data_IF_410343493859
#
_entry.id   IF_410343493859
#
_cell.length_a   1.000
_cell.length_b   1.000
_cell.length_c   1.000
_cell.angle_alpha   90.00
_cell.angle_beta   90.00
_cell.angle_gamma   90.00
#
_symmetry.space_group_name_H-M   'P 1'
#
loop_
_entity.id
_entity.type
_entity.pdbx_description
1 polymer ?
#
# COMPACT_ATOMS: atom_id res chain seq x y z
N UNK A 1 5.90 -13.33 -39.42
CA UNK A 1 5.44 -13.25 -38.26
C UNK A 1 5.86 -14.45 -37.29
N UNK A 2 6.82 -14.03 -36.14
CA UNK A 2 7.11 -14.77 -34.94
C UNK A 2 8.57 -15.29 -34.63
N UNK A 3 9.47 -14.33 -34.96
CA UNK A 3 10.75 -14.70 -34.62
C UNK A 3 10.93 -13.92 -33.45
N UNK A 4 10.20 -12.43 -32.86
CA UNK A 4 10.58 -11.76 -31.61
C UNK A 4 9.86 -12.31 -30.47
N UNK A 5 8.24 -13.09 -30.68
CA UNK A 5 7.30 -13.70 -29.70
C UNK A 5 8.22 -14.77 -29.05
N UNK A 6 8.74 -15.50 -29.60
CA UNK A 6 9.63 -16.82 -29.00
C UNK A 6 10.89 -16.48 -27.97
N UNK A 7 11.16 -15.04 -28.31
CA UNK A 7 12.35 -14.59 -27.81
C UNK A 7 12.22 -14.20 -26.28
N UNK A 8 11.04 -13.45 -25.90
CA UNK A 8 10.39 -12.87 -24.82
C UNK A 8 9.45 -14.19 -24.10
N UNK A 9 9.51 -15.20 -24.85
CA UNK A 9 8.58 -15.86 -23.71
C UNK A 9 8.84 -16.46 -22.29
N UNK A 10 10.10 -16.62 -22.37
CA UNK A 10 10.62 -16.88 -21.31
C UNK A 10 11.00 -16.06 -20.12
N UNK A 11 11.37 -14.58 -20.52
CA UNK A 11 11.49 -13.74 -19.55
C UNK A 11 10.06 -13.25 -19.05
N UNK A 12 8.87 -13.53 -20.21
CA UNK A 12 8.14 -12.65 -19.86
C UNK A 12 7.05 -13.99 -18.75
N UNK A 13 6.98 -15.18 -19.24
CA UNK A 13 6.62 -16.19 -18.05
C UNK A 13 7.40 -15.94 -16.63
N UNK A 14 8.68 -15.72 -16.74
CA UNK A 14 9.80 -15.46 -15.41
C UNK A 14 9.07 -14.21 -14.53
N UNK A 15 8.82 -13.73 -15.08
CA UNK A 15 8.84 -11.83 -14.32
C UNK A 15 6.96 -11.97 -14.61
N UNK A 16 5.98 -12.61 -15.25
CA UNK A 16 4.25 -12.49 -14.81
C UNK A 16 4.22 -13.27 -13.77
N UNK A 17 5.27 -14.71 -13.25
CA UNK A 17 5.05 -15.11 -11.98
C UNK A 17 5.61 -14.32 -10.56
N UNK A 18 6.30 -13.37 -10.68
CA UNK A 18 7.07 -12.70 -9.58
C UNK A 18 6.90 -11.15 -9.99
N UNK A 19 6.21 -10.65 -9.57
CA UNK A 19 5.75 -9.26 -9.83
C UNK A 19 6.98 -8.61 -8.76
N UNK A 20 6.98 -8.87 -7.54
CA UNK A 20 8.43 -8.39 -7.12
C UNK A 20 9.35 -8.35 -7.28
N UNK A 21 10.11 -9.25 -8.05
CA UNK A 21 11.11 -9.55 -9.07
C UNK A 21 11.28 -8.62 -9.88
N UNK A 22 10.08 -8.43 -10.90
CA UNK A 22 10.02 -7.80 -11.66
C UNK A 22 10.28 -6.13 -11.45
N UNK A 23 9.74 -5.46 -10.34
CA UNK A 23 9.71 -4.55 -10.22
C UNK A 23 10.90 -4.23 -9.45
N UNK A 24 11.98 -5.12 -8.74
CA UNK A 24 13.00 -4.57 -8.24
C UNK A 24 13.87 -4.97 -9.62
N UNK A 25 14.18 -5.48 -10.27
CA UNK A 25 14.80 -5.63 -11.48
C UNK A 25 14.90 -4.42 -12.54
N UNK A 26 13.30 -4.07 -12.60
CA UNK A 26 13.29 -2.49 -13.44
C UNK A 26 13.58 -1.76 -12.60
N UNK A 27 13.69 -1.55 -11.06
CA UNK A 27 14.38 -0.26 -10.38
C UNK A 27 15.55 0.20 -10.25
N UNK A 28 16.18 -1.28 -10.42
CA UNK A 28 17.81 -1.27 -10.54
C UNK A 28 18.54 -1.11 -11.95
N UNK A 29 17.51 -1.45 -12.76
CA UNK A 29 18.05 -1.40 -14.16
C UNK A 29 17.80 0.73 -14.50
N UNK A 30 16.79 1.03 -13.68
CA UNK A 30 16.34 2.66 -13.79
C UNK A 30 17.54 3.68 -13.40
N UNK A 31 17.97 2.98 -11.70
CA UNK A 31 19.21 3.32 -11.46
C UNK A 31 20.75 3.45 -11.85
N UNK A 32 20.67 2.20 -12.33
CA UNK A 32 21.72 2.20 -13.41
C UNK A 32 21.95 3.32 -14.45
N UNK A 33 20.74 3.20 -14.93
CA UNK A 33 20.23 4.69 -16.67
C UNK A 33 20.65 5.94 -15.89
N UNK A 34 20.27 6.28 -14.52
CA UNK A 34 20.40 7.28 -14.09
C UNK A 34 22.14 7.43 -13.18
N UNK A 35 22.92 6.54 -13.90
CA UNK A 35 24.35 6.44 -12.94
C UNK A 35 23.99 6.45 -11.25
N UNK A 36 23.09 5.88 -10.68
CA UNK A 36 23.41 5.67 -9.01
C UNK A 36 23.35 4.29 -9.51
N UNK A 37 23.15 3.86 -7.83
CA UNK A 37 22.72 2.77 -7.81
C UNK A 37 21.74 2.62 -6.97
N UNK A 38 20.81 1.16 -6.95
CA UNK A 38 19.88 1.09 -6.05
C UNK A 38 19.59 1.27 -4.38
N UNK A 39 20.66 0.93 -3.88
CA UNK A 39 21.37 1.53 -2.42
C UNK A 39 21.10 3.31 -2.37
N UNK A 40 21.64 3.58 -3.58
CA UNK A 40 21.62 5.34 -3.43
C UNK A 40 20.14 5.91 -3.38
N UNK A 41 19.63 4.94 -4.17
CA UNK A 41 18.10 6.02 -4.74
C UNK A 41 17.35 5.70 -4.02
N UNK A 42 17.29 4.14 -3.00
CA UNK A 42 16.36 3.94 -1.88
C UNK A 42 16.73 3.75 -0.15
N UNK A 43 18.23 4.90 0.00
CA UNK A 43 18.90 5.00 1.20
C UNK A 43 17.80 5.11 1.94
N UNK A 44 16.98 6.54 2.31
CA UNK A 44 15.87 6.81 2.50
C UNK A 44 15.04 5.78 3.58
N UNK A 45 14.93 4.50 2.19
CA UNK A 45 13.73 3.21 2.78
C UNK A 45 14.93 2.64 3.32
N UNK A 46 16.44 2.15 2.90
CA UNK A 46 17.10 1.12 3.30
C UNK A 46 17.77 1.26 4.70
N UNK A 47 16.75 2.03 6.08
CA UNK A 47 17.47 2.39 7.13
C UNK A 47 17.37 0.93 8.28
N UNK A 48 19.05 0.31 8.41
CA UNK A 48 19.57 -0.77 9.22
C UNK A 48 19.64 -1.68 8.42
N UNK A 49 19.67 -1.55 7.15
CA UNK A 49 19.87 -2.90 6.30
C UNK A 49 21.50 -3.05 6.23
N UNK A 50 22.32 -2.16 6.53
CA UNK A 50 23.76 -2.05 6.37
C UNK A 50 24.43 -3.06 8.01
N UNK A 51 23.29 -3.34 8.98
CA UNK A 51 23.86 -4.71 9.66
C UNK A 51 23.25 -5.89 9.22
N UNK A 52 23.09 -6.16 7.78
CA UNK A 52 22.94 -7.59 7.40
C UNK A 52 23.48 -7.71 6.46
N UNK A 53 24.17 -8.96 6.30
CA UNK A 53 25.17 -9.06 5.33
C UNK A 53 24.46 -10.38 4.55
N UNK A 54 25.12 -10.70 3.03
CA UNK A 54 25.09 -12.29 2.17
C UNK A 54 23.21 -11.81 1.71
N UNK A 55 22.38 -13.26 1.72
CA UNK A 55 21.24 -13.38 1.45
C UNK A 55 19.90 -12.24 2.52
N UNK A 56 20.38 -12.50 3.31
CA UNK A 56 19.14 -11.83 4.15
C UNK A 56 19.12 -10.44 3.72
N UNK A 57 20.30 -9.48 3.81
CA UNK A 57 20.92 -8.20 3.12
C UNK A 57 19.65 -8.29 1.54
N UNK A 58 20.32 -9.12 0.70
CA UNK A 58 19.36 -8.80 -0.36
C UNK A 58 18.10 -9.06 -0.94
N UNK A 59 17.27 -10.09 0.48
CA UNK A 59 16.58 -10.05 0.43
C UNK A 59 15.55 -8.65 1.22
N UNK A 60 16.16 -8.06 2.18
CA UNK A 60 15.39 -7.04 2.70
C UNK A 60 15.19 -5.77 2.09
N UNK A 61 16.43 -5.38 1.08
CA UNK A 61 16.46 -4.70 0.19
C UNK A 61 15.56 -4.70 -0.81
N UNK A 62 15.30 -5.79 -1.61
CA UNK A 62 14.21 -5.79 -1.98
C UNK A 62 12.87 -6.04 -1.36
N UNK A 63 12.63 -5.90 -0.29
CA UNK A 63 11.28 -5.99 -0.06
C UNK A 63 11.36 -4.79 0.60
N UNK A 64 12.29 -3.62 1.11
CA UNK A 64 12.48 -2.32 1.50
C UNK A 64 12.19 -1.88 -0.45
N UNK A 65 13.08 -1.66 -1.24
CA UNK A 65 12.42 -1.13 -2.48
C UNK A 65 11.07 -1.72 -2.86
N UNK A 66 10.33 -2.41 -2.64
CA UNK A 66 9.30 -2.73 -3.51
C UNK A 66 8.00 -2.60 -2.73
N UNK A 67 8.43 -1.74 -1.71
CA UNK A 67 7.44 -1.28 -0.44
C UNK A 67 7.34 0.20 -0.60
N UNK A 68 8.72 0.72 -0.65
CA UNK A 68 8.59 1.96 -1.50
C UNK A 68 8.21 2.55 -2.56
N UNK A 69 8.35 1.14 -4.03
CA UNK A 69 7.31 1.16 -5.24
C UNK A 69 6.13 1.55 -4.65
N UNK A 70 5.53 0.37 -4.46
CA UNK A 70 4.28 0.36 -3.65
C UNK A 70 3.68 1.86 -3.23
N UNK A 71 4.49 2.44 -2.02
CA UNK A 71 3.84 3.70 -1.62
C UNK A 71 3.90 4.31 -2.21
N UNK A 72 4.68 4.61 -3.73
CA UNK A 72 4.64 5.75 -4.25
C UNK A 72 3.58 5.81 -5.59
N UNK A 73 3.30 4.34 -5.99
CA UNK A 73 1.88 4.32 -6.65
C UNK A 73 0.92 4.47 -5.78
N UNK A 74 0.15 3.79 -4.94
CA UNK A 74 -0.41 4.06 -4.40
C UNK A 74 -0.74 5.83 -4.16
N UNK A 75 0.09 6.56 -3.72
CA UNK A 75 0.17 7.90 -2.87
C UNK A 75 -0.22 8.70 -4.48
N UNK A 76 0.65 8.41 -5.47
CA UNK A 76 0.37 9.03 -6.67
C UNK A 76 -1.27 9.05 -7.13
N UNK A 77 -1.57 7.46 -6.91
CA UNK A 77 -2.91 7.26 -7.40
C UNK A 77 -4.13 8.11 -6.55
N UNK A 78 -3.81 8.43 -5.70
CA UNK A 78 -4.73 9.55 -4.64
C UNK A 78 -4.13 11.17 -4.75
N UNK A 79 -3.27 11.69 -5.80
CA UNK A 79 -2.90 12.99 -6.72
C UNK A 79 -2.23 13.36 -4.76
N UNK A 80 -1.46 12.62 -4.12
CA UNK A 80 -0.52 13.04 -2.81
C UNK A 80 -1.95 13.24 -1.28
N UNK A 81 -2.83 12.96 -1.60
CA UNK A 81 -3.84 13.26 -0.51
C UNK A 81 -4.54 11.80 -0.04
N UNK A 82 -4.87 12.11 1.23
CA UNK A 82 -5.35 10.98 2.20
C UNK A 82 -6.68 11.26 1.75
N UNK A 83 -7.29 9.74 1.09
CA UNK A 83 -8.50 9.48 0.95
C UNK A 83 -9.88 10.26 1.56
N UNK A 84 -9.51 10.22 3.30
CA UNK A 84 -10.71 10.38 3.91
C UNK A 84 -10.86 11.80 4.78
N UNK A 85 -9.43 12.54 4.61
CA UNK A 85 -9.64 13.86 5.01
C UNK A 85 -9.07 14.73 4.25
N UNK A 86 -8.68 14.80 2.73
CA UNK A 86 -7.80 15.45 1.96
C UNK A 86 -6.32 16.23 2.47
N UNK A 87 -5.76 15.39 3.77
CA UNK A 87 -4.38 15.84 3.60
C UNK A 87 -3.75 15.65 2.97
N UNK A 88 -2.46 16.67 2.52
CA UNK A 88 -1.11 16.40 1.46
C UNK A 88 0.16 16.85 2.04
N UNK A 89 0.18 16.44 3.46
CA UNK A 89 1.49 16.66 3.63
C UNK A 89 1.98 14.79 3.65
N UNK A 90 3.15 15.08 2.94
CA UNK A 90 3.83 13.14 2.40
C UNK A 90 4.52 12.73 3.41
N UNK A 91 4.40 13.03 4.45
CA UNK A 91 5.26 12.79 6.08
C UNK A 91 3.92 12.36 6.88
N UNK A 92 2.61 12.52 6.52
CA UNK A 92 1.38 12.04 7.41
C UNK A 92 0.55 11.17 6.47
N UNK A 93 0.94 11.24 5.24
CA UNK A 93 0.24 10.07 4.26
C UNK A 93 1.05 8.31 4.52
N UNK A 94 0.43 8.02 4.65
CA UNK A 94 0.61 6.28 4.26
C UNK A 94 -0.15 5.77 3.02
N UNK A 95 0.65 5.04 2.29
CA UNK A 95 -0.10 3.55 1.54
C UNK A 95 -0.36 2.25 2.56
N UNK A 96 -1.93 2.38 2.79
CA UNK A 96 -2.47 1.14 3.53
C UNK A 96 -2.51 0.06 2.68
N UNK A 97 -2.16 -0.97 3.43
CA UNK A 97 -2.28 -2.44 2.65
C UNK A 97 -3.77 -2.69 2.83
N UNK A 98 -4.75 -2.99 2.13
CA UNK A 98 -5.67 -3.94 2.47
C UNK A 98 -5.81 -5.33 3.03
N UNK A 99 -4.97 -6.37 1.95
CA UNK A 99 -4.67 -7.14 3.04
C UNK A 99 -3.21 -6.98 3.30
N UNK A 100 -2.91 -6.80 4.28
CA UNK A 100 -1.47 -6.78 5.02
C UNK A 100 -0.39 -7.90 4.04
N UNK A 101 0.87 -7.25 3.99
CA UNK A 101 2.09 -7.35 3.16
C UNK A 101 1.93 -8.77 3.45
N UNK A 102 2.40 -9.25 4.73
CA UNK A 102 2.61 -10.54 4.96
C UNK A 102 1.30 -11.89 4.85
N UNK A 103 0.50 -11.50 4.29
CA UNK A 103 -0.93 -12.13 4.25
C UNK A 103 -0.87 -12.70 2.54
N UNK A 104 -0.88 -11.94 1.32
CA UNK A 104 -0.79 -11.92 0.55
C UNK A 104 0.65 -10.85 -0.32
N UNK A 105 0.57 -12.50 -0.59
CA UNK A 105 2.31 -12.38 -1.25
C UNK A 105 2.17 -11.53 -3.18
N UNK A 106 1.04 -12.17 -3.51
CA UNK A 106 0.58 -12.00 -4.99
C UNK A 106 -0.36 -10.69 -5.05
N UNK A 107 -0.42 -10.45 -4.24
CA UNK A 107 -1.23 -8.49 -3.88
C UNK A 107 -0.30 -7.64 -3.48
N UNK A 108 0.80 -7.72 -2.74
CA UNK A 108 1.70 -7.10 -2.38
C UNK A 108 1.92 -5.48 -3.09
N UNK A 109 2.02 -6.10 -4.67
CA UNK A 109 2.19 -4.54 -5.27
C UNK A 109 1.04 -4.41 -6.20
N UNK A 110 -0.05 -4.82 -5.89
CA UNK A 110 -1.21 -4.49 -6.94
C UNK A 110 -1.74 -2.77 -5.88
N UNK A 111 -2.03 -1.98 -6.89
CA UNK A 111 -2.34 -0.68 -6.26
C UNK A 111 -3.89 -0.85 -5.83
N UNK A 112 -4.67 -1.82 -6.11
CA UNK A 112 -5.77 -1.87 -5.84
C UNK A 112 -6.07 -2.25 -4.43
N UNK A 113 -4.70 -2.70 -3.76
CA UNK A 113 -4.89 -3.32 -2.42
C UNK A 113 -4.16 -2.40 -1.54
N UNK A 114 -4.28 -0.82 -2.08
CA UNK A 114 -4.18 0.36 -1.39
C UNK A 114 -4.83 1.59 -1.12
N UNK A 115 -4.59 2.23 -0.14
CA UNK A 115 -5.67 3.24 0.11
C UNK A 115 -4.54 4.16 0.89
N UNK A 116 -4.71 5.48 -0.07
CA UNK A 116 -3.73 6.65 0.85
C UNK A 116 -4.70 7.07 1.91
N UNK A 117 -4.15 6.74 3.54
CA UNK A 117 -4.52 7.19 4.43
C UNK A 117 -3.51 8.29 5.29
N UNK A 118 -4.55 9.20 5.83
CA UNK A 118 -3.30 9.56 6.95
C UNK A 118 -2.92 8.47 8.21
N UNK A 119 -1.77 8.93 8.96
CA UNK A 119 -1.12 8.20 9.90
C UNK A 119 -2.14 7.82 10.89
N UNK A 120 -3.20 8.63 11.07
CA UNK A 120 -4.24 8.30 12.56
C UNK A 120 -5.21 7.15 12.07
N UNK A 121 -5.56 7.49 10.69
CA UNK A 121 -6.70 6.46 9.66
C UNK A 121 -6.05 5.13 9.44
N UNK A 122 -4.69 5.11 8.88
CA UNK A 122 -4.54 3.98 8.82
C UNK A 122 -3.91 3.40 9.96
N UNK A 123 -3.44 3.99 11.02
CA UNK A 123 -3.38 3.25 12.51
C UNK A 123 -4.99 2.79 12.70
N UNK A 124 -5.69 3.14 12.56
CA UNK A 124 -7.33 2.84 12.71
C UNK A 124 -7.88 1.60 11.98
N UNK A 125 -7.59 1.74 10.70
CA UNK A 125 -7.82 0.80 9.85
C UNK A 125 -7.10 -0.66 9.99
N UNK A 126 -5.68 -0.93 9.88
CA UNK A 126 -4.89 -1.59 10.83
C UNK A 126 -5.34 -2.34 11.88
N UNK A 127 -5.72 -1.41 12.56
CA UNK A 127 -6.09 -2.34 14.07
C UNK A 127 -7.56 -2.77 13.80
N UNK A 128 -8.81 -2.40 12.59
CA UNK A 128 -9.57 -2.90 12.49
C UNK A 128 -11.02 -1.76 13.71
N UNK A 129 -10.42 -1.05 13.62
CA UNK A 129 -11.29 0.40 14.52
C UNK A 129 -11.76 0.62 13.61
N UNK A 130 -11.81 1.12 12.02
CA UNK A 130 -12.39 1.54 11.10
C UNK A 130 -12.33 0.38 9.74
N UNK A 131 -13.38 0.02 9.16
CA UNK A 131 -13.39 -0.14 7.79
C UNK A 131 -14.14 0.62 6.60
N UNK A 132 -14.28 -0.16 5.52
CA UNK A 132 -14.87 0.09 4.38
C UNK A 132 -16.04 -0.74 3.99
N UNK A 133 -17.63 -0.38 3.64
CA UNK A 133 -17.92 -1.20 3.16
C UNK A 133 -17.91 -1.19 1.67
N UNK A 134 -19.10 -2.27 1.02
CA UNK A 134 -18.69 -2.56 -0.37
C UNK A 134 -19.69 -0.81 -1.62
N UNK A 135 -19.87 -0.31 -0.50
CA UNK A 135 -19.78 0.82 -1.06
C UNK A 135 -19.12 2.28 -1.18
N UNK A 136 -17.66 1.84 -0.64
CA UNK A 136 -16.66 2.94 0.02
C UNK A 136 -17.25 3.54 1.14
N UNK A 137 -17.80 3.26 2.01
CA UNK A 137 -18.04 3.85 2.85
C UNK A 137 -17.20 3.76 3.98
N UNK A 138 -17.44 4.51 5.33
CA UNK A 138 -16.22 3.91 6.45
C UNK A 138 -17.66 3.89 7.46
N UNK A 139 -16.76 2.43 7.71
CA UNK A 139 -18.05 2.22 8.85
C UNK A 139 -16.93 2.05 10.40
N UNK A 140 -17.51 2.34 11.01
CA UNK A 140 -17.05 2.53 12.84
C UNK A 140 -17.31 1.05 13.32
N UNK A 141 -16.05 0.84 14.38
CA UNK A 141 -15.98 -0.39 15.29
C UNK A 141 -17.17 -0.38 16.26
N UNK A 142 -17.80 -0.93 17.20
CA UNK A 142 -18.19 -0.97 17.92
C UNK A 142 -17.34 0.04 18.86
N UNK A 143 -16.65 -0.94 19.37
CA UNK A 143 -15.01 -0.04 20.22
C UNK A 143 -14.50 1.38 19.78
N UNK A 144 -14.68 1.93 18.72
CA UNK A 144 -15.01 3.24 18.42
C UNK A 144 -16.30 4.21 18.80
N UNK A 145 -17.44 3.35 18.59
CA UNK A 145 -18.90 3.93 19.05
C UNK A 145 -18.68 4.09 20.15
N UNK A 146 -18.77 3.66 21.18
CA UNK A 146 -18.46 2.95 22.36
C UNK A 146 -18.12 4.61 23.37
N UNK A 147 -16.83 5.73 22.12
CA UNK A 147 -16.57 6.70 22.88
C UNK A 147 -16.84 7.98 22.48
N UNK A 148 -18.65 7.24 21.95
CA UNK A 148 -19.01 9.21 21.16
C UNK A 148 -19.28 10.05 22.60
N UNK A 149 -19.25 9.76 23.75
CA UNK A 149 -19.29 11.26 24.75
C UNK A 149 -17.91 11.58 25.11
N UNK A 150 -17.08 11.29 24.55
CA UNK A 150 -15.51 11.49 24.54
C UNK A 150 -15.24 12.27 23.33
N UNK A 151 -15.02 13.91 24.20
CA UNK A 151 -14.87 15.33 23.31
C UNK A 151 -13.98 15.39 22.04
N UNK A 152 -13.20 14.30 21.88
CA UNK A 152 -12.24 13.75 20.52
C UNK A 152 -12.88 13.08 19.50
N UNK A 153 -14.36 12.37 19.96
CA UNK A 153 -15.09 11.32 18.80
C UNK A 153 -15.42 12.02 17.96
N UNK A 154 -16.43 13.48 17.66
CA UNK A 154 -16.74 14.05 17.06
C UNK A 154 -15.90 14.64 16.29
N UNK A 155 -14.74 14.77 16.33
CA UNK A 155 -13.59 15.86 16.04
C UNK A 155 -12.78 14.75 15.17
N UNK A 156 -12.44 13.18 15.37
CA UNK A 156 -11.83 12.71 14.78
C UNK A 156 -12.74 10.76 13.82
N UNK A 157 -13.57 11.17 14.69
CA UNK A 157 -14.65 9.29 14.07
C UNK A 157 -15.68 10.20 13.48
N UNK A 158 -16.57 11.05 14.45
CA UNK A 158 -17.92 11.00 14.29
C UNK A 158 -18.53 11.41 12.69
N UNK A 159 -17.46 12.49 12.66
CA UNK A 159 -18.08 12.98 10.94
C UNK A 159 -17.33 12.11 9.87
N UNK A 160 -16.64 10.98 10.19
CA UNK A 160 -16.25 9.92 9.20
C UNK A 160 -17.25 8.66 8.92
N UNK A 161 -18.40 8.66 10.12
CA UNK A 161 -18.87 7.52 9.96
C UNK A 161 -20.17 7.57 8.68
N UNK A 162 -19.71 6.44 8.08
CA UNK A 162 -20.38 6.64 6.53
C UNK A 162 -19.93 7.77 5.86
N UNK A 163 -18.83 8.06 5.73
CA UNK A 163 -18.17 9.68 4.70
C UNK A 163 -17.87 8.28 3.83
N UNK A 164 -17.62 8.76 2.56
CA UNK A 164 -17.50 8.02 1.34
C UNK A 164 -15.91 8.51 1.06
N UNK A 165 -15.16 7.32 1.20
CA UNK A 165 -14.24 7.66 0.48
C UNK A 165 -13.66 8.45 -1.00
N UNK A 166 -12.58 9.30 -0.92
CA UNK A 166 -12.52 9.77 -2.57
C UNK A 166 -11.46 8.85 -3.08
N UNK A 167 -12.44 8.70 -4.28
CA UNK A 167 -11.87 7.96 -4.94
C UNK A 167 -10.95 7.92 -5.75
N UNK A 168 -9.83 7.30 -6.07
CA UNK A 168 -8.56 7.95 -7.17
C UNK A 168 -9.36 7.46 -8.66
N UNK A 169 -8.47 7.96 -9.88
CA UNK A 169 -9.02 7.99 -10.61
C UNK A 169 -8.57 6.70 -11.61
N UNK A 170 -7.56 5.90 -11.16
CA UNK A 170 -7.59 4.43 -11.68
C UNK A 170 -7.32 3.31 -10.45
N UNK A 171 -7.38 2.45 -10.65
CA UNK A 171 -7.04 1.45 -9.59
C UNK A 171 -7.68 1.53 -7.93
N UNK A 172 -8.98 1.61 -8.46
CA UNK A 172 -10.07 1.57 -7.33
C UNK A 172 -9.76 0.71 -6.41
N UNK A 173 -10.00 0.39 -5.07
CA UNK A 173 -9.90 -0.03 -3.89
C UNK A 173 -10.72 -1.70 -4.48
N UNK A 174 -10.10 -2.76 -4.86
CA UNK A 174 -10.95 -3.80 -5.36
C UNK A 174 -11.80 -4.37 -3.80
N UNK A 175 -12.97 -4.50 -4.13
CA UNK A 175 -14.10 -4.99 -3.60
C UNK A 175 -13.74 -6.16 -2.34
N UNK A 176 -13.39 -7.28 -3.10
CA UNK A 176 -13.29 -7.98 -2.50
C UNK A 176 -11.80 -8.33 -1.21
N UNK A 177 -10.95 -7.13 -1.51
CA UNK A 177 -10.13 -6.77 -0.37
C UNK A 177 -10.85 -6.34 0.55
N UNK A 178 -11.64 -5.24 0.24
CA UNK A 178 -12.36 -4.84 1.44
C UNK A 178 -13.47 -5.91 2.50
N UNK A 179 -13.62 -6.96 1.46
CA UNK A 179 -14.45 -7.35 2.19
C UNK A 179 -13.60 -8.42 3.49
N UNK A 180 -12.83 -8.69 2.65
CA UNK A 180 -12.10 -9.70 3.51
C UNK A 180 -11.19 -8.70 4.70
N UNK A 181 -11.08 -7.61 4.58
CA UNK A 181 -10.87 -6.96 5.52
C UNK A 181 -11.97 -6.80 6.88
N UNK A 182 -12.67 -6.57 6.13
CA UNK A 182 -14.25 -6.77 7.02
C UNK A 182 -14.20 -7.82 7.92
N UNK A 183 -13.90 -9.04 7.29
CA UNK A 183 -13.93 -10.55 7.77
C UNK A 183 -13.10 -10.76 8.71
N UNK A 184 -11.84 -10.31 8.36
CA UNK A 184 -10.81 -11.06 8.77
C UNK A 184 -9.71 -9.87 10.27
N UNK A 185 -9.83 -8.81 9.63
CA UNK A 185 -9.73 -7.55 10.63
C UNK A 185 -10.60 -6.73 11.83
N UNK A 186 -11.47 -6.69 10.83
CA UNK A 186 -12.51 -5.45 11.55
C UNK A 186 -13.06 -5.40 12.60
N UNK A 187 -13.08 -4.84 13.76
CA UNK A 187 -13.53 -5.43 14.99
C UNK A 187 -15.15 -5.14 15.39
N UNK A 188 -15.74 -6.86 15.15
CA UNK A 188 -17.01 -6.49 15.28
C UNK A 188 -17.83 -6.27 16.52
#
# INVERSE_FOLDING_TARGET
MSAGKKRCEPYWNEFNADREKLLFESERILASYQNTSIDEKFKDSLVNVEKLTGEDKIREVKTRVNQSVFRSMVISNYHGKCALTGIDVPELLVASHIKPWAIDKAERLNPENGICLSSLYDAAFDKGLIGFDQNYRVVLSPRILEQESKAYFDKYFGSMNHAMLVMPEEHHPDKSFLEWHMDSIFQR
#
